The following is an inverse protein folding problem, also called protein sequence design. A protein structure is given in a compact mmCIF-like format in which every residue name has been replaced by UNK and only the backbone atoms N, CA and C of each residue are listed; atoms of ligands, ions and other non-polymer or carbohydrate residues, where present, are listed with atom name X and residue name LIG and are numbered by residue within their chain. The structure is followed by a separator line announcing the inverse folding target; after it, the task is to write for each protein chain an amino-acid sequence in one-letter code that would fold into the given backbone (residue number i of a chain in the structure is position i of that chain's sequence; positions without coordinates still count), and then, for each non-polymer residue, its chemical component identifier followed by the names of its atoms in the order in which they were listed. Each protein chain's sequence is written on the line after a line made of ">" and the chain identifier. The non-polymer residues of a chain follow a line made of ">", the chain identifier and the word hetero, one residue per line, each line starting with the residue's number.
data_IF_826027119914
#
_entry.id   IF_826027119914
#
_cell.length_a   1.000
_cell.length_b   1.000
_cell.length_c   1.000
_cell.angle_alpha   90.00
_cell.angle_beta   90.00
_cell.angle_gamma   90.00
#
_symmetry.space_group_name_H-M   'P 1'
#
loop_
_entity.id
_entity.type
_entity.pdbx_description
1 polymer ?
#
# COMPACT_ATOMS: atom_id res chain seq x y z
N UNK A 1 10.22 16.59 18.40
CA UNK A 1 10.44 15.89 17.00
C UNK A 1 9.83 14.20 17.66
N UNK A 2 8.65 14.51 17.84
CA UNK A 2 7.95 14.35 17.32
C UNK A 2 7.23 12.49 16.96
N UNK A 3 6.62 12.24 18.14
CA UNK A 3 5.99 10.84 17.71
C UNK A 3 5.63 10.78 16.38
N UNK A 4 5.91 9.79 15.92
CA UNK A 4 5.30 9.29 14.62
C UNK A 4 4.10 8.07 15.06
N UNK A 5 2.78 9.43 15.57
CA UNK A 5 1.50 7.97 15.40
C UNK A 5 0.81 7.28 14.33
N UNK A 6 1.37 5.67 14.86
CA UNK A 6 0.91 5.11 13.74
C UNK A 6 -0.68 5.23 13.72
N UNK A 7 -1.51 5.56 13.16
CA UNK A 7 -2.78 5.55 12.87
C UNK A 7 -3.46 4.21 12.27
N UNK A 8 -3.44 3.36 13.27
CA UNK A 8 -4.28 1.81 12.50
C UNK A 8 -5.71 2.77 12.17
N UNK A 9 -6.00 2.62 11.06
CA UNK A 9 -7.27 2.66 10.36
C UNK A 9 -8.01 1.13 10.28
N UNK A 10 -8.55 0.58 11.49
CA UNK A 10 -9.47 -0.04 11.32
C UNK A 10 -10.65 0.07 10.24
N UNK A 11 -10.79 -0.40 9.45
CA UNK A 11 -11.76 -0.68 8.46
C UNK A 11 -13.02 -1.62 9.20
N UNK A 12 -13.98 -1.35 9.59
CA UNK A 12 -15.36 -2.13 10.39
C UNK A 12 -15.66 -3.56 9.09
N UNK A 13 -16.08 -4.41 9.31
CA UNK A 13 -16.31 -5.72 8.60
C UNK A 13 -17.63 -5.38 7.89
N UNK A 14 -17.18 -4.88 6.45
CA UNK A 14 -18.47 -5.13 5.70
C UNK A 14 -18.65 -6.40 5.22
N UNK A 15 -19.67 -7.30 5.69
CA UNK A 15 -19.65 -8.99 4.96
C UNK A 15 -19.20 -9.32 3.79
N UNK A 16 -18.07 -9.84 3.67
CA UNK A 16 -17.60 -10.15 2.27
C UNK A 16 -18.01 -11.26 1.68
N UNK A 17 -18.06 -11.12 0.44
CA UNK A 17 -18.06 -12.33 -0.16
C UNK A 17 -16.55 -13.20 -0.24
N UNK A 18 -16.72 -14.25 -0.48
CA UNK A 18 -15.17 -14.97 0.01
C UNK A 18 -14.11 -14.26 -0.95
N UNK A 19 -13.56 -13.50 -0.14
CA UNK A 19 -12.38 -12.45 -0.55
C UNK A 19 -11.04 -13.26 -0.77
N UNK A 20 -10.29 -12.98 -1.01
CA UNK A 20 -9.16 -13.68 -0.96
C UNK A 20 -8.11 -13.50 -0.28
N UNK A 21 -8.07 -14.63 0.69
CA UNK A 21 -7.20 -14.39 2.39
C UNK A 21 -6.54 -13.01 2.70
N UNK A 22 -5.82 -12.47 1.81
CA UNK A 22 -4.86 -11.56 2.37
C UNK A 22 -5.48 -9.83 1.69
N UNK A 23 -6.72 -10.11 0.96
CA UNK A 23 -6.66 -8.85 0.22
C UNK A 23 -6.62 -7.79 0.97
N UNK A 24 -5.64 -6.79 0.95
CA UNK A 24 -5.82 -5.38 1.62
C UNK A 24 -4.70 -5.72 3.00
N UNK A 25 -4.37 -6.52 3.14
CA UNK A 25 -3.23 -6.94 4.43
C UNK A 25 -2.15 -6.38 3.87
N UNK A 26 -1.21 -5.84 4.89
CA UNK A 26 -0.10 -4.98 4.23
C UNK A 26 0.88 -6.30 5.12
N UNK A 27 1.41 -7.07 3.96
CA UNK A 27 2.70 -7.97 4.55
C UNK A 27 3.96 -7.73 4.87
N UNK A 28 3.91 -6.38 4.48
CA UNK A 28 5.33 -5.83 4.73
C UNK A 28 5.88 -5.10 4.54
N UNK A 29 6.98 -3.93 4.56
CA UNK A 29 7.42 -2.72 3.82
C UNK A 29 8.72 -3.14 3.14
N UNK A 30 8.41 -2.96 1.74
CA UNK A 30 9.43 -2.86 0.50
C UNK A 30 9.81 -1.32 -0.13
N UNK A 31 11.24 -1.51 -0.31
CA UNK A 31 11.74 -0.42 -0.72
C UNK A 31 11.96 -0.47 -2.46
N UNK A 32 11.47 -1.75 -3.03
CA UNK A 32 11.84 -2.20 -4.04
C UNK A 32 11.18 -1.58 -5.38
N UNK A 33 9.37 -1.59 -5.22
CA UNK A 33 8.35 -0.60 -5.97
C UNK A 33 7.33 0.02 -5.38
N UNK A 34 6.81 1.29 -5.74
CA UNK A 34 5.68 1.80 -4.95
C UNK A 34 4.45 2.63 -6.33
N UNK A 35 3.53 2.33 -5.93
CA UNK A 35 2.35 2.54 -6.53
C UNK A 35 1.60 4.14 -6.45
N UNK A 36 1.54 4.96 -6.97
CA UNK A 36 0.54 5.74 -6.71
C UNK A 36 -1.02 5.88 -6.28
N UNK A 37 -1.14 6.79 -5.45
CA UNK A 37 -2.65 6.35 -4.78
C UNK A 37 -3.74 6.07 -6.49
N UNK A 38 -3.44 6.74 -7.26
CA UNK A 38 -4.58 6.41 -7.89
C UNK A 38 -3.93 5.36 -9.39
N UNK A 39 -3.42 4.43 -9.00
CA UNK A 39 -2.72 3.36 -9.75
C UNK A 39 -1.96 3.60 -10.68
N UNK A 40 -1.77 4.91 -11.63
CA UNK A 40 -1.25 4.96 -12.78
C UNK A 40 0.32 5.05 -12.44
N UNK A 41 1.11 6.06 -11.50
CA UNK A 41 2.58 5.83 -11.50
C UNK A 41 3.04 4.85 -10.98
N UNK A 42 4.53 4.11 -11.15
CA UNK A 42 5.04 3.31 -11.06
C UNK A 42 5.75 3.54 -10.92
N UNK A 43 7.14 3.52 -9.37
CA UNK A 43 8.42 3.40 -9.30
C UNK A 43 8.94 2.90 -8.99
N UNK A 44 10.19 2.89 -9.21
CA UNK A 44 11.40 1.20 -9.09
C UNK A 44 12.12 2.33 -8.61
N UNK A 45 12.79 1.41 -7.59
CA UNK A 45 13.74 2.04 -6.18
C UNK A 45 13.95 3.74 -7.10
N UNK A 46 12.96 4.34 -6.15
CA UNK A 46 12.76 5.68 -6.82
C UNK A 46 12.75 6.50 -8.06
N UNK A 47 13.08 5.65 -8.77
CA UNK A 47 13.26 5.99 -10.62
C UNK A 47 11.37 5.89 -11.30
N UNK A 48 10.77 6.89 -11.99
CA UNK A 48 9.21 6.57 -12.93
C UNK A 48 9.93 5.66 -13.85
N UNK A 49 8.82 4.43 -14.02
CA UNK A 49 9.30 3.90 -15.37
C UNK A 49 9.14 4.57 -16.83
N UNK A 50 8.83 5.69 -16.31
CA UNK A 50 8.98 6.08 -18.27
C UNK A 50 10.23 6.68 -18.42
N UNK A 51 11.15 6.56 -17.08
CA UNK A 51 12.31 7.46 -17.56
C UNK A 51 13.50 6.28 -17.56
N UNK A 52 12.95 4.49 -17.59
CA UNK A 52 13.89 3.68 -17.37
C UNK A 52 13.51 2.76 -18.64
#
# INVERSE_FOLDING_TARGET
>A
MSEASVSTVTSSPKKAKKSVALSGVVAGNTAICTVGRSGNDLHYRGYDILDL
#
